data_IF_835393064795
#
_entry.id   IF_835393064795
#
_cell.length_a   1.000
_cell.length_b   1.000
_cell.length_c   1.000
_cell.angle_alpha   90.00
_cell.angle_beta   90.00
_cell.angle_gamma   90.00
#
_symmetry.space_group_name_H-M   'P 1'
#
loop_
_entity.id
_entity.type
_entity.pdbx_description
1 polymer ?
#
# COMPACT_ATOMS: atom_id res chain seq x y z
N UNK A 1 9.66 -18.62 2.68
CA UNK A 1 9.79 -17.67 3.34
C UNK A 1 8.32 -17.66 5.13
N UNK A 2 9.09 -18.20 6.10
CA UNK A 2 7.59 -18.83 6.54
C UNK A 2 6.83 -17.54 7.41
N UNK A 3 7.91 -16.46 7.90
CA UNK A 3 6.97 -15.50 8.59
C UNK A 3 6.19 -14.42 7.53
N UNK A 4 6.44 -14.33 6.46
CA UNK A 4 6.14 -13.44 5.82
C UNK A 4 4.75 -14.10 5.33
N UNK A 5 4.87 -15.31 4.86
CA UNK A 5 3.72 -16.16 4.28
C UNK A 5 2.60 -16.02 5.24
N UNK A 6 2.93 -16.33 6.60
CA UNK A 6 1.89 -16.77 8.21
C UNK A 6 1.45 -15.44 7.82
N UNK A 7 2.32 -14.47 8.30
CA UNK A 7 1.34 -13.11 8.38
C UNK A 7 0.84 -12.54 7.31
N UNK A 8 1.12 -12.36 5.99
CA UNK A 8 0.27 -12.28 4.67
C UNK A 8 -0.78 -12.62 4.66
N UNK A 9 -1.04 -14.05 5.06
CA UNK A 9 -2.02 -15.16 4.80
C UNK A 9 -3.01 -14.76 5.83
N UNK A 10 -2.77 -13.80 6.60
CA UNK A 10 -3.74 -13.33 8.30
C UNK A 10 -4.02 -11.90 8.14
N UNK A 11 -3.62 -11.03 7.23
CA UNK A 11 -3.78 -9.56 7.02
C UNK A 11 -4.68 -9.61 6.30
N UNK A 12 -5.52 -8.76 6.92
CA UNK A 12 -6.81 -7.83 6.31
C UNK A 12 -6.21 -6.63 4.67
N UNK A 13 -5.21 -6.02 5.63
CA UNK A 13 -4.44 -4.76 4.16
C UNK A 13 -2.54 -5.18 4.43
N UNK A 14 -1.92 -5.29 2.82
CA UNK A 14 -0.67 -5.69 3.38
C UNK A 14 -0.31 -4.06 2.89
N UNK A 15 0.44 -3.51 3.21
CA UNK A 15 1.38 -2.64 2.57
C UNK A 15 2.88 -3.14 2.13
N UNK A 16 2.98 -2.22 1.20
CA UNK A 16 4.79 -2.89 0.25
C UNK A 16 4.90 -1.86 -0.40
N UNK A 17 6.47 -1.55 -0.43
CA UNK A 17 6.90 -0.49 -0.81
C UNK A 17 8.05 -1.39 -2.43
N UNK A 18 8.07 -0.26 -3.56
CA UNK A 18 9.06 -1.29 -4.54
C UNK A 18 10.24 -1.33 -3.78
N UNK A 19 11.04 -0.99 -2.82
CA UNK A 19 12.00 -1.57 -2.33
C UNK A 19 11.52 -3.08 -1.91
N UNK A 20 10.52 -3.15 -0.66
CA UNK A 20 10.01 -3.89 -0.21
C UNK A 20 10.18 -5.30 -1.40
N UNK A 21 9.16 -4.95 -2.94
CA UNK A 21 8.96 -5.87 -3.59
C UNK A 21 10.38 -6.60 -4.19
N UNK A 22 11.51 -5.44 -4.38
CA UNK A 22 12.85 -5.53 -4.43
C UNK A 22 13.45 -6.98 -3.51
N UNK A 23 13.63 -6.33 -2.80
CA UNK A 23 13.95 -6.82 -1.27
C UNK A 23 13.65 -8.50 -1.22
N UNK A 24 12.16 -8.58 -1.68
CA UNK A 24 10.85 -9.98 -1.17
C UNK A 24 10.93 -10.72 -2.55
N UNK A 25 11.09 -10.36 -3.90
CA UNK A 25 11.37 -11.03 -4.85
C UNK A 25 12.05 -10.99 -6.29
N UNK A 26 13.22 -10.07 -5.94
CA UNK A 26 14.21 -9.42 -6.81
C UNK A 26 13.63 -8.79 -7.82
N UNK A 27 12.04 -8.20 -7.64
CA UNK A 27 12.23 -6.91 -8.83
C UNK A 27 11.01 -6.61 -8.18
N UNK A 28 10.22 -5.51 -8.69
CA UNK A 28 9.32 -4.65 -8.41
C UNK A 28 8.16 -4.64 -9.71
N UNK A 29 8.16 -5.63 -10.35
CA UNK A 29 7.30 -5.21 -11.50
C UNK A 29 5.68 -5.97 -11.21
N UNK A 30 4.76 -6.22 -12.21
CA UNK A 30 3.45 -6.61 -12.01
C UNK A 30 3.83 -8.07 -11.25
N UNK A 31 4.51 -8.79 -11.90
CA UNK A 31 4.59 -10.22 -11.48
C UNK A 31 4.92 -10.63 -9.58
N UNK A 32 5.61 -9.55 -9.61
CA UNK A 32 6.27 -8.85 -7.93
C UNK A 32 4.89 -8.58 -7.16
N UNK A 33 4.19 -8.27 -7.32
CA UNK A 33 2.93 -7.47 -6.98
C UNK A 33 2.18 -8.45 -6.80
N UNK A 34 1.82 -9.71 -8.13
CA UNK A 34 0.90 -10.64 -8.25
C UNK A 34 1.08 -11.73 -7.48
N UNK A 35 2.44 -11.65 -6.85
CA UNK A 35 3.24 -12.76 -5.74
C UNK A 35 2.41 -12.34 -4.35
N UNK A 36 2.58 -11.23 -3.88
CA UNK A 36 2.19 -10.65 -2.53
C UNK A 36 0.66 -10.53 -2.96
N UNK A 37 -0.23 -10.66 -3.87
CA UNK A 37 -1.62 -10.72 -3.61
C UNK A 37 -1.88 -12.16 -3.64
N UNK A 38 -1.17 -13.54 -4.27
CA UNK A 38 -1.31 -14.60 -4.41
C UNK A 38 -1.07 -15.04 -2.69
N UNK A 39 -0.45 -14.86 -1.34
CA UNK A 39 -0.28 -14.65 -0.87
C UNK A 39 -1.88 -14.71 0.54
N UNK A 40 -2.50 -13.64 0.22
CA UNK A 40 -3.78 -13.43 0.53
C UNK A 40 -4.82 -12.82 -0.85
N UNK A 41 -5.79 -13.94 -1.38
CA UNK A 41 -6.75 -13.15 -2.49
C UNK A 41 -7.64 -12.05 -1.55
N UNK A 42 -7.90 -12.07 -0.45
CA UNK A 42 -8.83 -10.85 0.39
C UNK A 42 -8.16 -9.76 0.53
N UNK A 43 -6.92 -9.85 0.99
CA UNK A 43 -6.44 -8.48 1.52
C UNK A 43 -6.97 -7.26 0.35
N UNK A 44 -6.51 -6.35 1.31
CA UNK A 44 -6.28 -5.25 -0.07
C UNK A 44 -4.73 -5.10 0.03
N UNK A 45 -4.17 -4.86 -0.80
CA UNK A 45 -3.12 -4.64 -1.01
C UNK A 45 -2.26 -3.02 -1.55
N UNK A 46 -2.23 -2.24 -1.10
CA UNK A 46 -1.18 -0.74 -1.15
C UNK A 46 0.24 -1.24 -1.17
N UNK A 47 0.79 -0.83 -2.48
CA UNK A 47 1.75 -0.73 -2.86
C UNK A 47 2.33 1.20 -3.06
N UNK A 48 3.32 1.17 -2.68
CA UNK A 48 4.36 2.41 -2.67
C UNK A 48 5.78 2.69 -3.28
N UNK A 49 5.37 3.94 -4.31
CA UNK A 49 6.47 4.00 -5.45
C UNK A 49 7.35 4.98 -4.98
N UNK A 50 7.64 5.56 -3.64
CA UNK A 50 8.19 6.60 -3.34
C UNK A 50 7.25 7.98 -4.05
N UNK A 51 8.10 9.31 -4.75
CA UNK A 51 6.67 10.01 -5.31
C UNK A 51 6.39 9.79 -6.82
N UNK A 52 6.36 8.24 -6.65
CA UNK A 52 5.56 7.93 -7.88
C UNK A 52 3.59 7.61 -7.46
N UNK A 53 2.98 7.33 -8.48
CA UNK A 53 1.43 6.79 -8.14
C UNK A 53 1.70 5.63 -7.51
N UNK A 54 0.55 5.86 -6.41
CA UNK A 54 0.27 4.18 -5.27
C UNK A 54 -0.66 3.24 -6.09
N UNK A 55 -0.81 2.24 -5.47
CA UNK A 55 -1.81 1.58 -6.49
C UNK A 55 -2.10 0.97 -5.50
N UNK A 56 -3.59 0.74 -5.36
CA UNK A 56 -3.99 0.20 -4.23
C UNK A 56 -4.80 -1.11 -5.10
N UNK A 57 -4.81 -2.38 -4.42
CA UNK A 57 -5.54 -3.79 -5.30
C UNK A 57 -6.77 -4.14 -3.82
N UNK A 58 -7.93 -3.33 -3.88
CA UNK A 58 -9.19 -3.91 -3.17
C UNK A 58 -10.57 -3.91 -3.81
N UNK A 59 -11.33 -4.80 -3.10
CA UNK A 59 -12.34 -5.47 -3.78
C UNK A 59 -12.60 -6.32 -5.08
N UNK A 60 -11.22 -6.72 -5.66
CA UNK A 60 -11.02 -7.02 -7.33
C UNK A 60 -10.54 -6.05 -8.30
N UNK A 61 -10.62 -4.66 -7.40
CA UNK A 61 -10.31 -3.44 -8.20
C UNK A 61 -9.08 -2.97 -8.47
N UNK A 62 -8.39 -2.33 -8.93
CA UNK A 62 -7.19 -1.85 -8.84
C UNK A 62 -7.63 -0.02 -9.12
N UNK A 63 -6.84 0.65 -8.02
CA UNK A 63 -6.89 2.19 -8.23
C UNK A 63 -5.86 2.46 -7.50
N UNK A 64 -5.48 3.90 -8.85
CA UNK A 64 -4.41 4.80 -8.14
C UNK A 64 -4.60 5.87 -8.29
N UNK A 65 -3.65 6.56 -7.22
CA UNK A 65 -3.43 7.88 -6.90
C UNK A 65 -1.76 8.30 -6.98
N UNK A 66 -1.96 9.60 -7.24
CA UNK A 66 -0.78 10.25 -7.01
C UNK A 66 -0.14 11.09 -5.47
N UNK A 67 0.80 10.66 -4.52
CA UNK A 67 0.86 11.35 -3.32
C UNK A 67 1.01 12.65 -3.29
N UNK A 68 0.50 13.38 -2.59
CA UNK A 68 1.13 15.18 -2.84
C UNK A 68 2.39 15.07 -3.30
N UNK A 69 2.81 16.32 -4.17
CA UNK A 69 4.14 17.14 -4.61
C UNK A 69 4.62 17.82 -3.02
N UNK A 70 5.47 17.06 -2.15
CA UNK A 70 6.19 17.63 -0.98
C UNK A 70 7.63 17.29 -1.37
N UNK A 71 8.48 18.57 -1.30
CA UNK A 71 10.16 18.34 -0.97
C UNK A 71 10.00 17.87 0.28
N UNK A 72 11.03 16.55 -0.48
CA UNK A 72 10.77 15.50 0.83
C UNK A 72 12.31 15.60 1.38
N UNK A 73 12.01 16.46 2.68
CA UNK A 73 13.49 16.65 3.61
C UNK A 73 13.96 15.32 4.13
N UNK A 74 12.86 14.24 4.60
CA UNK A 74 13.07 12.92 4.89
C UNK A 74 11.90 12.27 4.57
N UNK A 75 12.86 10.48 4.15
CA UNK A 75 11.67 9.76 3.63
C UNK A 75 11.41 8.66 4.81
N UNK A 76 11.94 9.01 6.03
CA UNK A 76 11.44 8.19 6.84
C UNK A 76 10.45 8.59 8.03
N UNK A 77 9.30 7.08 7.73
CA UNK A 77 7.89 7.29 8.36
C UNK A 77 6.83 7.48 7.00
N UNK A 78 6.92 8.16 6.18
CA UNK A 78 6.44 7.85 4.82
C UNK A 78 5.46 6.77 4.75
N UNK A 79 5.86 5.43 5.18
CA UNK A 79 5.36 4.73 4.56
C UNK A 79 4.27 4.54 5.98
N UNK A 80 4.65 4.39 6.94
CA UNK A 80 3.70 4.29 8.38
C UNK A 80 2.90 5.00 8.52
N UNK A 81 2.95 6.44 7.97
CA UNK A 81 1.83 7.02 7.54
C UNK A 81 1.05 6.93 6.61
N UNK A 82 1.16 5.90 5.73
CA UNK A 82 0.49 6.46 4.72
C UNK A 82 -0.42 4.34 5.18
N UNK A 83 0.22 3.72 5.70
CA UNK A 83 -1.05 2.67 5.79
C UNK A 83 -1.98 3.14 7.23
N UNK A 84 -1.34 4.02 8.21
CA UNK A 84 -1.61 4.61 8.85
C UNK A 84 -3.52 5.23 8.99
N UNK A 85 -3.39 6.05 7.58
CA UNK A 85 -3.87 7.05 7.04
C UNK A 85 -4.91 6.32 6.42
N UNK A 86 -4.24 5.02 5.66
CA UNK A 86 -5.53 4.05 5.07
C UNK A 86 -6.60 3.54 6.16
N UNK A 87 -5.90 2.97 7.37
CA UNK A 87 -7.09 2.70 8.28
C UNK A 87 -7.75 3.85 9.04
N UNK A 88 -6.92 4.83 9.20
CA UNK A 88 -8.05 5.87 9.59
C UNK A 88 -9.57 6.14 8.79
N UNK A 89 -8.81 6.05 7.72
CA UNK A 89 -9.83 6.71 6.67
C UNK A 89 -11.47 5.48 6.52
N UNK A 90 -10.46 4.31 6.82
CA UNK A 90 -11.91 2.96 7.03
C UNK A 90 -12.15 3.29 7.99
N UNK A 91 -11.65 3.20 9.17
CA UNK A 91 -12.97 3.64 10.32
C UNK A 91 -13.74 4.57 10.42
N UNK A 92 -12.87 5.52 9.98
CA UNK A 92 -13.62 7.17 10.24
C UNK A 92 -14.69 7.05 9.43
N UNK A 93 -14.69 6.80 7.93
CA UNK A 93 -15.25 7.19 7.17
C UNK A 93 -15.82 5.95 5.96
N UNK A 94 -15.80 4.60 6.34
CA UNK A 94 -16.47 3.41 6.11
C UNK A 94 -16.93 3.80 4.53
N UNK A 95 -18.02 4.35 4.86
CA UNK A 95 -18.34 5.06 3.30
C UNK A 95 -18.07 5.25 2.40
N UNK A 96 -16.83 5.95 2.26
CA UNK A 96 -15.79 5.95 1.33
C UNK A 96 -15.77 5.31 0.27
N UNK A 97 -15.31 5.71 -0.77
CA UNK A 97 -14.81 4.46 -2.15
C UNK A 97 -13.28 4.35 -1.71
N UNK A 98 -13.05 3.38 -2.18
CA UNK A 98 -11.55 2.67 -2.14
C UNK A 98 -10.49 4.07 -2.42
N UNK A 99 -10.99 4.68 -3.50
CA UNK A 99 -9.78 5.73 -4.27
C UNK A 99 -10.05 6.86 -3.20
N UNK A 100 -10.89 7.37 -2.73
CA UNK A 100 -10.78 8.29 -1.50
C UNK A 100 -10.08 7.84 -0.54
N UNK A 101 -9.94 6.45 0.17
CA UNK A 101 -9.27 6.18 0.78
C UNK A 101 -8.21 6.49 0.67
N UNK A 102 -7.40 5.90 -0.11
CA UNK A 102 -6.04 5.99 -0.77
C UNK A 102 -6.00 7.19 -0.94
N UNK A 103 -6.36 8.46 -1.65
CA UNK A 103 -6.23 9.53 -1.85
C UNK A 103 -6.07 10.16 -0.13
N UNK A 104 -6.64 10.01 0.84
CA UNK A 104 -6.37 10.13 1.94
C UNK A 104 -4.87 9.37 2.80
N UNK A 105 -4.82 8.11 2.53
CA UNK A 105 -3.88 7.42 2.83
C UNK A 105 -2.78 8.37 2.62
N UNK A 106 -2.71 8.74 0.64
CA UNK A 106 -1.10 9.30 0.55
C UNK A 106 -1.24 10.94 1.13
N UNK A 107 -2.56 11.04 1.19
CA UNK A 107 -2.09 12.81 1.90
C UNK A 107 -1.51 12.49 3.12
N UNK A 108 -1.96 11.58 4.19
CA UNK A 108 -0.89 11.26 5.29
C UNK A 108 0.47 11.38 5.71
N UNK A 109 0.98 10.51 4.63
CA UNK A 109 2.12 10.32 4.10
C UNK A 109 2.94 10.81 3.04
N UNK A 110 2.18 11.93 2.68
CA UNK A 110 3.19 12.83 2.28
C UNK A 110 3.38 14.27 2.95
N UNK A 111 4.31 14.08 4.30
CA UNK A 111 4.75 14.69 4.73
C UNK A 111 6.30 15.53 4.95
#
# INVERSE_FOLDING_TARGET
RPTLEKMAGLADLIKVSDEDLRHLFGSDGAEAVDMVRELNPRAAVLVTRGAQAATLYAGGERYEASPPRVEVADTVGAGDASIGGLLFSLMAAPQRSWREHLAFALAAGGG
#
